data_IF_925751889520
#
_entry.id   IF_925751889520
#
_cell.length_a   1.000
_cell.length_b   1.000
_cell.length_c   1.000
_cell.angle_alpha   90.00
_cell.angle_beta   90.00
_cell.angle_gamma   90.00
#
_symmetry.space_group_name_H-M   'P 1'
#
loop_
_entity.id
_entity.type
_entity.pdbx_description
1 polymer ?
#
# COMPACT_ATOMS: atom_id res chain seq x y z
N UNK A 1 -12.90 3.13 -24.08
CA UNK A 1 -13.89 3.71 -22.76
C UNK A 1 -13.12 2.79 -21.82
N UNK A 2 -12.11 3.48 -20.64
CA UNK A 2 -11.58 2.46 -19.44
C UNK A 2 -12.38 3.21 -18.57
N UNK A 3 -12.85 1.64 -18.02
CA UNK A 3 -13.87 1.52 -16.73
C UNK A 3 -12.27 1.58 -15.67
N UNK A 4 -12.35 2.68 -15.08
CA UNK A 4 -11.83 3.06 -13.40
C UNK A 4 -12.66 2.39 -12.82
N UNK A 5 -12.32 1.14 -12.20
CA UNK A 5 -13.33 0.53 -11.33
C UNK A 5 -13.06 1.14 -9.60
N UNK A 6 -13.37 2.12 -9.11
CA UNK A 6 -13.23 3.25 -8.40
C UNK A 6 -12.37 2.34 -7.12
N UNK A 7 -11.30 2.14 -7.12
CA UNK A 7 -10.80 2.38 -5.56
C UNK A 7 -10.22 3.77 -5.37
N UNK A 8 -11.05 4.60 -3.90
CA UNK A 8 -11.41 5.50 -3.30
C UNK A 8 -10.24 6.17 -3.25
N UNK A 9 -10.95 7.74 -2.70
CA UNK A 9 -9.76 8.85 -1.58
C UNK A 9 -8.78 7.78 -0.98
N UNK A 10 -9.91 6.71 -0.27
CA UNK A 10 -8.63 6.06 0.91
C UNK A 10 -7.80 5.94 0.62
N UNK A 11 -7.93 4.63 -0.36
CA UNK A 11 -6.09 4.38 -1.27
C UNK A 11 -5.37 5.21 -1.99
N UNK A 12 -5.97 5.94 -2.43
CA UNK A 12 -5.07 7.60 -3.24
C UNK A 12 -4.20 7.99 -1.70
N UNK A 13 -4.84 8.12 -0.52
CA UNK A 13 -4.86 8.84 0.87
C UNK A 13 -3.07 7.87 1.51
N UNK A 14 -3.57 6.65 1.20
CA UNK A 14 -1.97 5.93 1.52
C UNK A 14 -1.10 5.92 1.04
N UNK A 15 -1.35 6.26 -0.47
CA UNK A 15 -0.52 6.34 -1.46
C UNK A 15 0.43 8.00 -1.36
N UNK A 16 -0.76 8.44 -1.43
CA UNK A 16 0.30 10.20 -0.70
C UNK A 16 0.74 9.79 0.95
N UNK A 17 0.56 9.32 1.49
CA UNK A 17 0.80 9.20 2.80
C UNK A 17 2.29 8.83 3.14
N UNK A 18 2.21 7.73 2.12
CA UNK A 18 3.40 6.70 2.56
C UNK A 18 4.30 7.65 1.11
N UNK A 19 4.54 7.67 0.17
CA UNK A 19 4.99 8.87 -0.63
C UNK A 19 5.57 9.65 0.46
N UNK A 20 5.24 10.60 1.02
CA UNK A 20 5.46 11.67 1.71
C UNK A 20 6.13 11.42 2.88
N UNK A 21 6.36 9.78 3.60
CA UNK A 21 7.40 9.25 4.55
C UNK A 21 8.64 9.23 4.09
N UNK A 22 8.45 8.80 2.66
CA UNK A 22 9.70 8.40 2.41
C UNK A 22 10.49 9.47 1.66
N UNK A 23 9.49 10.93 1.40
CA UNK A 23 10.44 12.09 0.96
C UNK A 23 11.08 12.47 2.10
N UNK A 24 10.11 12.67 3.37
CA UNK A 24 10.86 13.04 4.70
C UNK A 24 11.65 12.50 5.13
N UNK A 25 12.49 11.30 4.68
CA UNK A 25 13.27 10.44 4.90
C UNK A 25 13.56 9.57 5.69
N UNK A 26 12.07 9.30 6.03
CA UNK A 26 11.20 8.01 6.89
C UNK A 26 12.10 6.72 6.08
N UNK A 27 12.60 5.42 7.49
CA UNK A 27 13.06 4.35 6.45
C UNK A 27 12.12 3.14 6.01
N UNK A 28 12.25 3.45 4.57
CA UNK A 28 11.33 2.35 3.87
C UNK A 28 11.21 1.53 4.22
N UNK A 29 12.11 0.66 4.74
CA UNK A 29 12.11 -0.86 5.40
C UNK A 29 10.83 -1.16 6.64
N UNK A 30 10.71 0.18 7.29
CA UNK A 30 10.09 0.44 8.97
C UNK A 30 8.50 0.46 8.39
N UNK A 31 8.62 1.71 7.10
CA UNK A 31 7.25 1.83 6.20
C UNK A 31 6.62 0.55 5.73
N UNK A 32 7.59 0.33 4.93
CA UNK A 32 6.94 -1.40 4.41
C UNK A 32 6.69 -2.67 5.48
N UNK A 33 7.01 -2.37 6.40
CA UNK A 33 6.85 -3.13 7.89
C UNK A 33 5.94 -3.41 8.44
N UNK A 34 5.38 -1.87 8.56
CA UNK A 34 4.22 -1.27 10.12
C UNK A 34 3.11 -1.64 9.06
N UNK A 35 2.96 -1.09 7.43
CA UNK A 35 2.04 -1.84 6.86
C UNK A 35 1.30 -3.33 6.60
N UNK A 36 2.36 -3.74 6.47
CA UNK A 36 2.61 -5.60 5.87
C UNK A 36 2.23 -6.54 7.04
N UNK A 37 3.02 -5.38 8.77
CA UNK A 37 2.34 -6.22 10.16
C UNK A 37 0.94 -5.92 10.44
N UNK A 38 0.43 -4.89 10.07
CA UNK A 38 -1.02 -4.21 10.43
C UNK A 38 -1.48 -5.53 8.91
N UNK A 39 -1.42 -5.40 7.50
CA UNK A 39 -2.40 -6.46 6.83
C UNK A 39 -2.07 -7.96 7.38
N UNK A 40 -1.25 -8.32 7.70
CA UNK A 40 -0.89 -9.58 7.87
C UNK A 40 -1.86 -9.86 9.71
N UNK A 41 -2.00 -9.15 10.78
CA UNK A 41 -2.88 -9.00 11.41
C UNK A 41 -4.62 -9.02 10.97
N UNK A 42 -5.14 -8.23 9.83
CA UNK A 42 -6.40 -8.15 9.29
C UNK A 42 -6.68 -9.49 8.56
N UNK A 43 -5.33 -10.42 7.93
CA UNK A 43 -5.37 -11.52 7.44
C UNK A 43 -6.02 -12.91 7.79
N UNK A 44 -5.20 -12.64 9.78
CA UNK A 44 -5.82 -13.75 10.43
C UNK A 44 -6.57 -13.53 11.42
N UNK A 45 -7.32 -12.27 10.97
CA UNK A 45 -8.97 -12.15 12.49
C UNK A 45 -10.00 -12.95 11.13
N UNK A 46 -10.59 -12.79 12.36
CA UNK A 46 -12.23 -13.25 11.84
C UNK A 46 -12.56 -12.18 10.96
N UNK A 47 -13.54 -12.22 9.94
CA UNK A 47 -14.02 -11.54 9.05
C UNK A 47 -14.81 -10.31 9.61
N UNK A 48 -15.50 -10.13 10.91
CA UNK A 48 -16.33 -9.36 11.51
C UNK A 48 -15.29 -8.38 12.37
N UNK A 49 -14.45 -8.86 13.04
CA UNK A 49 -13.30 -8.42 13.72
C UNK A 49 -12.31 -7.74 12.60
N UNK A 50 -12.24 -7.83 11.03
CA UNK A 50 -10.96 -7.47 10.64
C UNK A 50 -11.28 -6.20 9.78
N UNK A 51 -10.42 -4.89 9.51
CA UNK A 51 -10.63 -4.30 8.53
C UNK A 51 -11.78 -4.69 7.47
N UNK A 52 -12.19 -4.20 6.73
CA UNK A 52 -12.91 -4.11 5.26
C UNK A 52 -11.63 -4.00 4.53
N UNK A 53 -11.09 -2.88 4.76
CA UNK A 53 -10.11 -2.08 3.57
C UNK A 53 -8.76 -1.88 4.06
N UNK A 54 -6.87 -2.53 3.61
CA UNK A 54 -5.92 -2.47 4.34
C UNK A 54 -5.22 -2.53 3.19
N UNK A 55 -3.68 -1.97 3.31
CA UNK A 55 -3.22 -1.78 1.80
C UNK A 55 -1.68 -2.83 2.71
N UNK A 56 -1.03 -3.94 1.74
CA UNK A 56 0.09 -4.37 1.55
C UNK A 56 1.39 -3.35 0.77
N UNK A 57 2.22 -3.37 1.15
CA UNK A 57 3.37 -2.63 0.39
C UNK A 57 4.43 -3.07 0.44
N UNK A 58 5.20 -2.96 -0.94
CA UNK A 58 6.39 -3.62 -1.38
C UNK A 58 7.10 -2.88 -1.61
N UNK A 59 8.77 -2.29 -1.15
CA UNK A 59 9.68 -0.78 -1.89
C UNK A 59 10.80 -1.65 -1.87
N UNK A 60 10.93 -1.43 -3.29
CA UNK A 60 11.87 -1.83 -4.17
C UNK A 60 13.29 -0.67 -4.16
N UNK A 61 14.50 -0.86 -3.83
CA UNK A 61 15.52 -0.03 -4.02
C UNK A 61 16.35 -0.49 -4.80
N UNK A 62 16.07 0.19 -5.79
CA UNK A 62 17.01 -0.42 -7.20
C UNK A 62 18.50 0.17 -7.22
N UNK A 63 18.86 1.15 -6.05
CA UNK A 63 20.28 1.74 -5.60
C UNK A 63 20.17 2.79 -6.79
N UNK A 64 19.22 3.23 -7.50
CA UNK A 64 19.13 4.50 -8.07
C UNK A 64 18.40 5.38 -6.97
N UNK A 65 18.57 6.92 -7.68
CA UNK A 65 17.78 7.82 -6.52
C UNK A 65 16.38 8.00 -6.72
N UNK A 66 15.90 6.65 -6.96
CA UNK A 66 14.63 6.45 -6.53
C UNK A 66 14.36 5.05 -6.16
N UNK A 67 12.83 4.90 -5.58
CA UNK A 67 12.19 3.50 -4.62
C UNK A 67 11.05 3.51 -5.83
N UNK A 68 11.21 1.98 -6.18
CA UNK A 68 9.96 1.68 -6.41
C UNK A 68 9.03 1.24 -5.07
N UNK A 69 7.81 2.17 -5.49
CA UNK A 69 7.10 1.60 -3.74
C UNK A 69 5.58 0.90 -4.88
N UNK A 70 5.58 -0.44 -4.72
CA UNK A 70 4.18 -1.30 -4.79
C UNK A 70 2.94 -1.29 -3.90
N UNK A 71 1.97 -0.79 -3.82
CA UNK A 71 0.66 -0.93 -2.84
C UNK A 71 -0.18 -2.04 -3.37
N UNK A 72 -0.58 -2.94 -2.49
CA UNK A 72 -1.97 -3.74 -2.77
C UNK A 72 -2.67 -3.59 -2.29
N UNK A 73 -3.79 -2.76 -2.02
CA UNK A 73 -4.87 -2.67 -1.33
C UNK A 73 -5.94 -4.00 -1.74
N UNK A 74 -6.48 -4.16 -0.58
CA UNK A 74 -7.24 -5.38 -0.30
C UNK A 74 -8.90 -4.75 0.35
N UNK A 75 -10.01 -4.91 -0.47
CA UNK A 75 -10.83 -4.59 -0.46
C UNK A 75 -12.07 -5.66 0.26
N UNK A 76 -12.34 -5.89 1.23
CA UNK A 76 -12.77 -7.27 1.60
C UNK A 76 -14.59 -7.32 1.80
N UNK A 77 -14.99 -5.65 0.96
CA UNK A 77 -16.78 -5.60 0.85
C UNK A 77 -16.87 -5.90 -0.50
N UNK A 78 -15.85 -6.05 -1.39
CA UNK A 78 -15.93 -6.23 -2.70
C UNK A 78 -17.05 -7.37 -3.47
N UNK A 79 -18.05 -6.78 -3.81
CA UNK A 79 -18.71 -7.80 -4.30
C UNK A 79 -18.95 -8.69 -5.39
N UNK A 80 -17.65 -8.14 -6.16
CA UNK A 80 -17.19 -9.68 -6.95
C UNK A 80 -15.86 -10.12 -6.00
N UNK A 81 -15.33 -10.03 -5.36
CA UNK A 81 -14.76 -11.05 -4.69
C UNK A 81 -15.31 -11.00 -2.97
N UNK A 82 -16.16 -12.61 -3.31
CA UNK A 82 -16.76 -12.89 -1.48
C UNK A 82 -15.63 -13.47 -0.14
N UNK A 83 -14.48 -13.57 -1.47
CA UNK A 83 -13.40 -14.07 -0.53
C UNK A 83 -12.51 -12.85 -0.13
N UNK A 84 -12.73 -11.58 -0.72
CA UNK A 84 -12.34 -10.17 -0.37
C UNK A 84 -11.03 -9.61 -0.92
N UNK A 85 -10.54 -10.66 -2.16
CA UNK A 85 -9.09 -9.95 -3.26
C UNK A 85 -9.41 -9.10 -4.56
N UNK A 86 -10.25 -7.81 -4.31
CA UNK A 86 -10.21 -7.45 -4.89
C UNK A 86 -9.26 -6.48 -5.01
N UNK A 87 -8.23 -7.10 -5.34
CA UNK A 87 -6.94 -6.39 -5.24
C UNK A 87 -6.23 -5.70 -6.60
N UNK A 88 -6.31 -4.14 -5.61
CA UNK A 88 -5.61 -3.49 -6.86
C UNK A 88 -3.87 -2.97 -6.75
N UNK A 89 -3.49 -3.32 -7.49
CA UNK A 89 -2.06 -3.00 -7.64
C UNK A 89 -1.52 -1.77 -7.96
N UNK A 90 -1.22 -0.87 -7.68
CA UNK A 90 -0.55 0.58 -7.63
C UNK A 90 1.11 0.20 -7.77
N UNK A 91 1.46 0.83 -8.70
CA UNK A 91 2.83 1.15 -8.63
C UNK A 91 3.42 2.52 -9.13
N UNK A 92 4.19 3.09 -7.97
CA UNK A 92 5.19 4.11 -8.10
C UNK A 92 6.65 4.63 -7.71
N UNK A 93 6.98 5.41 -8.38
CA UNK A 93 8.25 6.18 -8.40
C UNK A 93 8.44 7.14 -7.65
N UNK A 94 9.59 7.15 -6.35
CA UNK A 94 9.67 8.17 -5.30
C UNK A 94 11.04 8.44 -5.35
N UNK A 95 11.53 9.72 -5.51
CA UNK A 95 12.89 9.92 -4.80
C UNK A 95 13.19 9.80 -3.75
N UNK A 96 14.47 9.59 -3.23
CA UNK A 96 15.14 9.47 -2.07
C UNK A 96 15.40 10.55 -1.31
N UNK A 97 15.15 10.37 -0.28
CA UNK A 97 15.10 11.60 0.04
C UNK A 97 16.80 12.08 -0.08
N UNK A 98 17.43 13.06 -0.42
CA UNK A 98 18.64 13.48 -0.28
C UNK A 98 19.16 13.47 1.31
N UNK A 99 20.52 12.37 1.27
CA UNK A 99 21.18 12.46 2.14
C UNK A 99 21.05 10.61 3.44
N UNK A 100 19.91 10.29 2.58
CA UNK A 100 20.32 8.60 3.09
C UNK A 100 21.32 7.76 2.80
N UNK A 101 22.30 7.65 3.11
CA UNK A 101 23.96 7.18 2.74
C UNK A 101 23.22 5.85 3.59
#
# INVERSE_FOLDING_TARGET
>A
MSIMIGFGSTEERVEEEVLDRIRRGDSPKDIEKEYNETADINDKLDRSKAKDRYSRITIFDWGCHHLEVSFHHVNRQHALSPDGWAGMLTERLVKKAEGSK
#
